data_IF_305801846375
#
_entry.id   IF_305801846375
#
_cell.length_a   1.000
_cell.length_b   1.000
_cell.length_c   1.000
_cell.angle_alpha   90.00
_cell.angle_beta   90.00
_cell.angle_gamma   90.00
#
_symmetry.space_group_name_H-M   'P 1'
#
loop_
_entity.id
_entity.type
_entity.pdbx_description
1 polymer ?
#
# COMPACT_ATOMS: atom_id res chain seq x y z
N UNK A 1 38.23 -7.95 -11.61
CA UNK A 1 37.41 -9.12 -11.00
C UNK A 1 38.55 -10.51 -10.71
N UNK A 2 38.59 -10.75 -9.24
CA UNK A 2 39.85 -11.36 -8.52
C UNK A 2 38.96 -13.17 -9.74
N UNK A 3 39.89 -13.52 -9.55
CA UNK A 3 40.35 -14.59 -11.07
C UNK A 3 39.84 -16.44 -9.19
N UNK A 4 38.75 -17.18 -9.99
CA UNK A 4 38.76 -18.33 -8.34
C UNK A 4 40.23 -18.52 -7.84
N UNK A 5 41.04 -18.80 -9.41
CA UNK A 5 42.71 -19.13 -8.32
C UNK A 5 43.58 -17.94 -7.41
N UNK A 6 43.21 -17.39 -8.07
CA UNK A 6 43.14 -15.87 -7.03
C UNK A 6 42.96 -15.63 -5.84
N UNK A 7 41.65 -16.64 -5.63
CA UNK A 7 41.18 -16.58 -3.93
C UNK A 7 41.93 -17.75 -2.84
N UNK A 8 41.55 -17.48 -1.43
CA UNK A 8 41.99 -17.99 -0.58
C UNK A 8 41.30 -19.18 -0.32
N UNK A 9 41.63 -20.42 0.48
CA UNK A 9 40.00 -21.15 0.45
C UNK A 9 38.88 -20.61 1.43
N UNK A 10 39.56 -19.24 2.38
CA UNK A 10 38.41 -18.68 3.18
C UNK A 10 37.26 -17.73 2.37
N UNK A 11 37.75 -17.06 1.22
CA UNK A 11 37.31 -16.47 0.59
C UNK A 11 36.32 -16.72 -0.40
N UNK A 12 36.66 -18.61 -0.93
CA UNK A 12 35.80 -19.59 -1.57
C UNK A 12 34.53 -19.68 -0.86
N UNK A 13 34.89 -19.83 0.37
CA UNK A 13 34.36 -20.61 1.23
C UNK A 13 33.01 -19.15 1.45
N UNK A 14 33.43 -18.01 1.99
CA UNK A 14 32.31 -16.81 2.32
C UNK A 14 31.77 -16.60 1.20
N UNK A 15 32.30 -16.57 -0.44
CA UNK A 15 31.88 -16.33 -1.49
C UNK A 15 30.54 -17.56 -1.62
N UNK A 16 30.71 -18.62 -1.28
CA UNK A 16 29.59 -19.75 -1.21
C UNK A 16 28.66 -19.90 -0.30
N UNK A 17 29.03 -19.06 0.94
CA UNK A 17 28.16 -18.91 2.15
C UNK A 17 26.89 -17.54 1.49
N UNK A 18 27.83 -16.48 1.05
CA UNK A 18 27.13 -15.39 0.50
C UNK A 18 26.17 -15.96 -0.72
N UNK A 19 26.60 -16.98 -1.74
CA UNK A 19 25.27 -17.02 -2.80
C UNK A 19 24.40 -17.96 -1.93
N UNK A 20 24.57 -18.91 -1.25
CA UNK A 20 23.69 -19.41 -0.60
C UNK A 20 22.41 -18.82 -0.11
N UNK A 21 23.10 -17.82 0.83
CA UNK A 21 22.50 -16.56 1.58
C UNK A 21 21.69 -16.02 0.76
N UNK A 22 21.83 -15.17 -0.52
CA UNK A 22 21.07 -15.00 -1.38
C UNK A 22 19.91 -15.61 -2.05
N UNK A 23 20.32 -16.51 -2.17
CA UNK A 23 19.17 -17.90 -2.66
C UNK A 23 18.01 -17.95 -1.48
N UNK A 24 18.40 -17.81 -0.64
CA UNK A 24 17.57 -18.42 0.55
C UNK A 24 16.59 -16.87 0.45
N UNK A 25 17.15 -15.50 0.79
CA UNK A 25 16.65 -14.47 1.07
C UNK A 25 15.90 -14.18 -0.29
N UNK A 26 16.43 -14.19 -1.61
CA UNK A 26 14.94 -13.91 -2.70
C UNK A 26 14.37 -15.23 -2.57
N UNK A 27 14.16 -16.39 -2.35
CA UNK A 27 13.42 -17.50 -1.86
C UNK A 27 11.89 -16.62 -1.17
N UNK A 28 12.62 -16.60 0.21
CA UNK A 28 11.70 -15.39 0.99
C UNK A 28 11.07 -14.57 0.94
N UNK A 29 11.94 -13.15 -0.54
CA UNK A 29 11.51 -12.43 -1.07
C UNK A 29 9.85 -12.85 -1.91
N UNK A 30 10.12 -13.80 -2.63
CA UNK A 30 9.17 -14.62 -3.36
C UNK A 30 7.93 -14.82 -2.35
N UNK A 31 8.04 -16.06 -1.55
CA UNK A 31 7.25 -16.83 -0.66
C UNK A 31 6.34 -15.20 -0.41
N UNK A 32 6.83 -14.05 0.32
CA UNK A 32 5.97 -12.77 0.62
C UNK A 32 5.53 -12.24 -0.59
N UNK A 33 6.13 -12.37 -1.18
CA UNK A 33 5.07 -11.15 -2.35
C UNK A 33 4.13 -12.27 -3.26
N UNK A 34 4.27 -13.93 -2.84
CA UNK A 34 2.91 -14.71 -3.42
C UNK A 34 1.87 -14.23 -2.39
N UNK A 35 1.90 -14.45 -1.01
CA UNK A 35 1.06 -13.95 -0.38
C UNK A 35 0.65 -12.73 -0.36
N UNK A 36 1.97 -11.67 -0.10
CA UNK A 36 1.26 -10.59 -0.31
C UNK A 36 -0.35 -10.38 -2.01
N UNK A 37 0.25 -11.21 -2.82
CA UNK A 37 -0.63 -11.22 -4.29
C UNK A 37 -2.18 -11.63 -3.49
N UNK A 38 -1.71 -13.18 -3.04
CA UNK A 38 -2.64 -13.88 -2.40
C UNK A 38 -3.91 -12.85 -1.85
N UNK A 39 -3.30 -12.24 -1.10
CA UNK A 39 -4.22 -11.01 0.12
C UNK A 39 -4.92 -9.90 -0.38
N UNK A 40 -4.03 -9.11 -1.44
CA UNK A 40 -4.63 -8.70 -2.27
C UNK A 40 -5.65 -9.12 -3.20
N UNK A 41 -5.74 -10.32 -4.17
CA UNK A 41 -6.85 -10.83 -5.04
C UNK A 41 -7.91 -11.33 -3.94
N UNK A 42 -7.73 -11.63 -2.66
CA UNK A 42 -9.08 -12.42 -1.59
C UNK A 42 -9.75 -10.81 -1.60
N UNK A 43 -8.76 -9.73 -1.15
CA UNK A 43 -9.34 -8.45 -1.08
C UNK A 43 -10.14 -7.31 -2.25
N UNK A 44 -9.56 -7.94 -3.28
CA UNK A 44 -10.12 -7.56 -5.14
C UNK A 44 -11.68 -8.31 -5.16
N UNK A 45 -11.48 -9.45 -5.02
CA UNK A 45 -12.61 -10.12 -4.85
C UNK A 45 -13.92 -10.34 -3.80
N UNK A 46 -13.06 -9.74 -2.36
CA UNK A 46 -13.84 -9.77 -1.62
C UNK A 46 -15.14 -8.01 -1.87
N UNK A 47 -14.68 -7.23 -2.55
CA UNK A 47 -15.40 -6.03 -3.18
C UNK A 47 -16.04 -6.09 -4.35
N UNK A 48 -15.39 -7.22 -4.99
CA UNK A 48 -16.67 -7.36 -5.70
C UNK A 48 -18.01 -8.06 -5.55
N UNK A 49 -17.79 -8.89 -4.25
CA UNK A 49 -18.86 -9.45 -3.70
C UNK A 49 -19.57 -8.87 -2.68
N UNK A 50 -18.87 -8.30 -2.14
CA UNK A 50 -19.54 -7.46 -1.13
C UNK A 50 -19.92 -6.10 -1.47
N UNK A 51 -20.68 -4.71 -0.81
CA UNK A 51 -20.76 -3.43 -0.81
C UNK A 51 -19.74 -2.43 -0.04
N UNK A 52 -19.57 -3.42 1.18
CA UNK A 52 -19.18 -2.71 2.06
C UNK A 52 -17.43 -3.00 2.17
N UNK A 53 -17.27 -4.21 1.10
CA UNK A 53 -15.45 -3.82 0.70
C UNK A 53 -14.97 -3.12 -0.09
N UNK A 54 -14.12 -2.58 -0.40
CA UNK A 54 -12.73 -1.46 -0.88
C UNK A 54 -11.70 -2.11 -1.51
N UNK A 55 -11.94 -1.86 -2.63
CA UNK A 55 -10.37 -2.21 -2.94
C UNK A 55 -9.45 -1.53 -2.32
N UNK A 56 -7.97 -2.12 -1.88
CA UNK A 56 -7.02 -1.82 -1.28
C UNK A 56 -6.10 -0.78 -2.44
N UNK A 57 -5.41 0.35 -2.62
CA UNK A 57 -4.52 1.18 -3.08
C UNK A 57 -3.08 0.31 -2.61
N UNK A 58 -2.37 0.24 -4.18
CA UNK A 58 -1.77 -0.28 -4.44
C UNK A 58 -0.52 -0.09 -3.26
N UNK A 59 -0.51 2.14 -2.95
CA UNK A 59 0.50 2.53 -1.91
C UNK A 59 0.51 1.97 -0.97
N UNK A 60 -0.93 1.87 -0.36
CA UNK A 60 -0.86 0.82 1.10
C UNK A 60 -0.25 -0.42 1.51
N UNK A 61 -0.21 -0.78 0.35
CA UNK A 61 0.59 -2.58 -0.18
C UNK A 61 1.74 -2.53 0.05
N UNK A 62 2.09 -1.63 -0.26
CA UNK A 62 3.97 -1.25 -0.45
C UNK A 62 3.95 -0.19 0.34
N UNK A 63 3.49 0.56 1.26
CA UNK A 63 3.76 1.15 2.33
C UNK A 63 5.31 1.75 2.69
N UNK A 64 5.69 0.24 2.73
CA UNK A 64 7.80 0.28 3.32
C UNK A 64 8.34 0.95 2.34
N UNK A 65 7.93 0.77 1.19
CA UNK A 65 9.04 0.73 -0.02
C UNK A 65 8.48 1.81 -1.14
N UNK A 66 6.88 2.41 -0.12
CA UNK A 66 6.88 3.84 -0.79
C UNK A 66 6.51 4.78 0.39
N UNK A 67 7.61 4.99 1.25
CA UNK A 67 6.72 6.12 2.28
C UNK A 67 6.40 7.58 2.35
N UNK A 68 6.93 8.05 1.19
CA UNK A 68 7.07 9.59 0.87
C UNK A 68 5.57 10.01 0.12
N UNK A 69 5.58 8.80 -0.86
CA UNK A 69 4.75 8.68 -1.37
C UNK A 69 3.32 8.26 -0.53
N UNK A 70 3.19 7.59 -0.50
CA UNK A 70 2.08 7.26 1.02
C UNK A 70 1.55 8.58 2.19
N UNK A 71 2.57 9.30 2.14
CA UNK A 71 2.30 9.95 2.86
C UNK A 71 1.48 11.58 1.93
N UNK A 72 1.90 11.42 0.78
CA UNK A 72 1.50 12.14 -0.30
C UNK A 72 -0.64 11.95 -0.68
N UNK A 73 -0.27 10.29 -0.63
CA UNK A 73 -1.56 9.81 -0.72
C UNK A 73 -2.12 9.78 0.65
N UNK A 74 -1.97 9.83 1.65
CA UNK A 74 -2.54 9.72 2.54
C UNK A 74 -3.23 11.68 2.99
N UNK A 75 -2.67 12.56 2.51
CA UNK A 75 -2.98 13.78 2.58
C UNK A 75 -3.77 14.14 1.61
N UNK A 76 -3.57 13.66 0.66
CA UNK A 76 -4.75 14.25 -0.63
C UNK A 76 -6.26 13.01 -0.43
N UNK A 77 -6.06 11.85 0.30
CA UNK A 77 -7.16 11.43 1.34
C UNK A 77 -8.54 12.68 1.77
N UNK A 78 -7.31 12.77 3.02
CA UNK A 78 -7.43 13.66 3.85
C UNK A 78 -8.14 15.30 3.55
N UNK A 79 -7.55 16.06 2.47
CA UNK A 79 -7.87 16.87 1.84
C UNK A 79 -9.52 16.74 0.84
N UNK A 80 -9.60 15.87 0.02
CA UNK A 80 -10.88 15.00 -0.20
C UNK A 80 -12.02 15.02 1.07
N UNK A 81 -11.56 14.07 1.38
CA UNK A 81 -12.97 13.88 2.71
C UNK A 81 -13.20 15.38 3.65
N UNK A 82 -12.20 16.21 4.02
CA UNK A 82 -12.20 17.44 4.21
C UNK A 82 -13.37 18.67 3.07
N UNK A 83 -12.84 18.55 2.30
CA UNK A 83 -14.21 19.00 0.97
C UNK A 83 -15.24 18.41 1.35
N UNK A 84 -15.70 17.42 0.81
CA UNK A 84 -17.02 16.70 0.89
C UNK A 84 -17.88 16.91 2.33
N UNK A 85 -17.13 17.18 3.42
CA UNK A 85 -17.64 17.61 4.79
C UNK A 85 -18.11 18.53 4.45
N UNK A 86 -17.32 20.17 4.24
CA UNK A 86 -17.69 21.19 3.66
C UNK A 86 -18.87 21.39 3.27
N UNK A 87 -18.69 20.73 2.28
CA UNK A 87 -20.02 20.48 1.39
C UNK A 87 -21.35 20.39 2.08
N UNK A 88 -21.07 19.19 2.29
CA UNK A 88 -22.28 18.45 3.49
C UNK A 88 -22.83 19.65 4.36
N UNK A 89 -21.89 20.41 5.40
CA UNK A 89 -22.64 21.43 6.01
C UNK A 89 -23.28 22.14 5.47
N UNK A 90 -22.56 23.22 4.19
CA UNK A 90 -23.22 23.82 3.28
C UNK A 90 -25.00 23.43 2.68
N UNK A 91 -24.95 22.60 2.47
CA UNK A 91 -26.22 21.48 1.97
C UNK A 91 -26.95 21.67 3.06
N UNK A 92 -26.43 21.32 4.27
CA UNK A 92 -27.27 21.19 5.87
C UNK A 92 -27.87 22.37 5.86
N UNK A 93 -27.09 23.63 5.74
CA UNK A 93 -27.11 25.22 6.03
C UNK A 93 -28.03 25.78 5.28
N UNK A 94 -28.11 25.62 4.29
CA UNK A 94 -29.07 26.03 3.12
C UNK A 94 -30.56 24.76 3.16
N UNK A 95 -30.67 23.68 3.26
CA UNK A 95 -31.91 23.25 3.88
C UNK A 95 -32.67 24.03 5.28
N UNK A 96 -31.61 24.49 6.33
CA UNK A 96 -32.19 24.59 7.06
C UNK A 96 -32.61 26.41 7.06
N UNK A 97 -31.85 26.72 6.46
CA UNK A 97 -32.10 28.04 6.10
C UNK A 97 -33.26 28.44 4.87
N UNK A 98 -33.92 27.33 4.11
CA UNK A 98 -34.89 27.06 3.23
C UNK A 98 -36.48 27.11 4.17
N UNK A 99 -35.90 25.86 4.61
CA UNK A 99 -36.80 25.18 5.65
C UNK A 99 -37.56 26.81 6.49
N UNK A 100 -36.76 27.56 7.06
CA UNK A 100 -36.91 28.95 7.69
C UNK A 100 -37.87 29.93 7.18
N UNK A 101 -37.78 29.77 5.77
CA UNK A 101 -37.99 30.87 4.85
C UNK A 101 -38.95 30.45 3.99
N UNK A 102 -39.69 29.04 4.66
CA UNK A 102 -41.01 28.73 3.59
C UNK A 102 -42.35 28.52 4.67
N UNK A 103 -41.62 28.88 5.91
CA UNK A 103 -43.06 29.34 7.14
C UNK A 103 -43.56 30.72 7.07
N UNK A 104 -44.03 30.75 6.38
CA UNK A 104 -44.82 32.09 6.61
C UNK A 104 -46.30 31.46 5.92
#
# INVERSE_FOLDING_TARGET
MLSFWELTLKEIQDSISAYQKRILRDAKNRAFMDYKLAECIGINVAAILSKDSQPVPFIEVYRDLYKEEYEEFENQKINQEAIIHKQRMLDFANFHNSNRKGGS
#
